data_IF_684207828906
#
_entry.id   IF_684207828906
#
_cell.length_a   1.000
_cell.length_b   1.000
_cell.length_c   1.000
_cell.angle_alpha   90.00
_cell.angle_beta   90.00
_cell.angle_gamma   90.00
#
_symmetry.space_group_name_H-M   'P 1'
#
loop_
_entity.id
_entity.type
_entity.pdbx_description
1 polymer ?
#
# COMPACT_ATOMS: atom_id res chain seq x y z
N UNK A 1 3.04 11.97 7.97
CA UNK A 1 3.08 11.11 8.85
C UNK A 1 4.63 10.29 8.09
N UNK A 2 5.29 9.50 8.60
CA UNK A 2 6.39 9.15 8.25
C UNK A 2 6.24 7.79 7.23
N UNK A 3 4.79 7.57 6.81
CA UNK A 3 4.68 6.82 5.44
C UNK A 3 4.18 7.79 4.19
N UNK A 4 4.01 8.75 4.64
CA UNK A 4 3.94 9.65 3.49
C UNK A 4 5.37 10.33 2.76
N UNK A 5 6.16 10.32 3.80
CA UNK A 5 7.62 10.50 3.05
C UNK A 5 7.80 9.67 2.24
N UNK A 6 7.51 8.29 2.76
CA UNK A 6 8.31 7.02 2.09
C UNK A 6 7.53 6.96 1.30
N UNK A 7 6.18 7.36 0.89
CA UNK A 7 4.97 7.02 -0.50
C UNK A 7 5.82 8.24 -1.60
N UNK A 8 5.80 9.09 -1.06
CA UNK A 8 6.53 10.52 -1.97
C UNK A 8 7.52 10.15 -2.64
N UNK A 9 8.54 9.42 -1.82
CA UNK A 9 9.73 9.35 -2.18
C UNK A 9 10.02 8.59 -3.47
N UNK A 10 8.93 7.22 -3.27
CA UNK A 10 8.61 5.72 -4.08
C UNK A 10 8.30 6.68 -5.39
N UNK A 11 7.15 7.42 -5.65
CA UNK A 11 6.51 7.95 -6.32
C UNK A 11 7.48 8.82 -6.66
N UNK A 12 8.20 9.70 -6.71
CA UNK A 12 9.42 10.42 -7.19
C UNK A 12 10.73 9.45 -7.91
N UNK A 13 10.88 8.07 -7.84
CA UNK A 13 11.82 7.29 -8.15
C UNK A 13 10.91 6.39 -9.03
N UNK A 14 9.82 7.14 -9.39
CA UNK A 14 8.76 5.67 -10.69
C UNK A 14 8.22 4.48 -9.93
N UNK A 15 8.50 4.17 -8.87
CA UNK A 15 7.96 2.88 -8.39
C UNK A 15 6.63 2.80 -8.37
N UNK A 16 6.11 1.30 -8.59
CA UNK A 16 4.79 1.50 -8.94
C UNK A 16 4.41 1.02 -7.28
N UNK A 17 3.98 2.12 -6.61
CA UNK A 17 3.25 1.89 -5.27
C UNK A 17 1.68 2.39 -4.88
N UNK A 18 1.11 1.21 -3.90
CA UNK A 18 -0.70 2.19 -4.26
C UNK A 18 -0.46 2.30 -2.48
N UNK A 19 -1.12 3.33 -2.29
CA UNK A 19 -1.22 3.79 -1.07
C UNK A 19 -2.97 4.54 -0.52
N UNK A 20 -3.24 4.22 0.49
CA UNK A 20 -4.36 4.41 1.06
C UNK A 20 -4.66 4.77 1.91
N UNK A 21 -4.91 6.21 2.69
CA UNK A 21 -5.38 7.19 3.85
C UNK A 21 -6.23 6.90 4.45
N UNK A 22 -6.20 6.20 5.71
CA UNK A 22 -7.80 6.63 6.43
C UNK A 22 -8.01 7.10 6.89
N UNK A 23 -8.86 8.59 7.01
CA UNK A 23 -8.87 9.57 8.27
C UNK A 23 -9.19 9.00 9.61
N UNK A 24 -9.10 9.65 10.86
CA UNK A 24 -9.52 9.77 11.82
C UNK A 24 -9.55 7.87 12.76
N UNK A 25 -8.32 6.93 11.65
CA UNK A 25 -8.38 6.05 12.71
C UNK A 25 -7.43 6.11 13.66
N UNK A 26 -6.60 6.90 13.68
CA UNK A 26 -5.47 6.81 15.01
C UNK A 26 -4.27 5.64 14.66
N UNK A 27 -4.44 4.96 15.63
CA UNK A 27 -3.46 3.58 15.35
C UNK A 27 -4.02 2.49 14.71
N UNK A 28 -5.29 2.48 14.35
CA UNK A 28 -6.31 1.50 13.96
C UNK A 28 -6.51 1.40 12.69
N UNK A 29 -4.88 1.26 11.73
CA UNK A 29 -5.59 1.29 10.25
C UNK A 29 -5.75 -0.18 9.60
N UNK A 30 -5.50 -1.04 10.52
CA UNK A 30 -5.37 -2.15 9.86
C UNK A 30 -6.83 -2.96 9.94
N UNK A 31 -7.78 -2.59 10.65
CA UNK A 31 -8.93 -2.52 10.56
C UNK A 31 -9.61 -2.40 9.30
N UNK A 32 -9.07 -1.60 8.57
CA UNK A 32 -10.64 -1.31 7.46
C UNK A 32 -9.48 -1.93 6.17
N UNK A 33 -8.49 -1.79 6.44
CA UNK A 33 -7.70 -2.24 5.42
C UNK A 33 -7.25 -4.01 4.96
N UNK A 34 -7.94 -5.04 6.56
CA UNK A 34 -8.29 -6.06 6.11
C UNK A 34 -9.67 -6.21 5.80
N UNK A 35 -10.60 -5.37 5.84
CA UNK A 35 -12.10 -5.64 5.73
C UNK A 35 -12.06 -5.79 4.30
N UNK A 36 -11.33 -4.97 3.63
CA UNK A 36 -11.00 -4.36 1.98
C UNK A 36 -10.97 -5.50 1.11
N UNK A 37 -11.67 -6.20 0.16
CA UNK A 37 -11.49 -6.99 -0.62
C UNK A 37 -10.31 -7.00 -1.78
N UNK A 38 -10.51 -5.58 -2.10
CA UNK A 38 -9.11 -5.11 -2.67
C UNK A 38 -7.70 -5.29 -2.83
N UNK A 39 -7.68 -5.39 -1.58
CA UNK A 39 -6.09 -5.66 -0.88
C UNK A 39 -6.21 -7.08 -0.80
N UNK A 40 -6.92 -8.08 -1.20
CA UNK A 40 -6.12 -9.62 -1.71
C UNK A 40 -6.69 -9.86 -2.73
N UNK A 41 -7.31 -8.90 -3.45
CA UNK A 41 -7.31 -9.16 -5.17
C UNK A 41 -6.04 -9.02 -5.52
N UNK A 42 -5.41 -7.77 -4.82
CA UNK A 42 -4.32 -6.93 -5.25
C UNK A 42 -2.79 -8.18 -5.12
N UNK A 43 -3.00 -8.71 -3.66
CA UNK A 43 -1.84 -9.61 -3.08
C UNK A 43 -1.96 -10.24 -4.41
N UNK A 44 -2.64 -11.39 -4.42
CA UNK A 44 -2.74 -12.31 -5.09
C UNK A 44 -2.50 -12.54 -6.68
N UNK A 45 -2.62 -11.01 -7.36
CA UNK A 45 -2.27 -11.14 -8.85
C UNK A 45 -0.74 -11.26 -8.15
N UNK A 46 -0.10 -10.89 -7.15
CA UNK A 46 1.34 -10.43 -7.45
C UNK A 46 2.37 -11.46 -7.47
N UNK A 47 2.69 -11.63 -9.07
CA UNK A 47 3.90 -12.83 -9.13
C UNK A 47 5.07 -12.31 -8.92
N UNK A 48 6.07 -13.12 -8.28
CA UNK A 48 7.47 -12.54 -8.41
C UNK A 48 8.27 -12.65 -9.86
N UNK A 49 7.97 -11.92 -10.13
CA UNK A 49 8.93 -12.05 -11.76
C UNK A 49 10.25 -12.08 -11.65
N UNK A 50 11.17 -13.21 -11.51
CA UNK A 50 12.41 -13.72 -11.26
C UNK A 50 12.90 -12.64 -13.05
N UNK A 51 13.44 -11.63 -12.72
CA UNK A 51 14.40 -10.73 -13.71
C UNK A 51 16.13 -11.27 -13.19
N UNK A 52 16.21 -12.52 -13.86
CA UNK A 52 17.49 -12.59 -14.27
C UNK A 52 18.18 -11.73 -15.64
#
# INVERSE_FOLDING_TARGET
SESDNVVKELEANGQNVRYTRYPNTGHDAWTETFDNPDLYKWMLEQVRNNKD
#
